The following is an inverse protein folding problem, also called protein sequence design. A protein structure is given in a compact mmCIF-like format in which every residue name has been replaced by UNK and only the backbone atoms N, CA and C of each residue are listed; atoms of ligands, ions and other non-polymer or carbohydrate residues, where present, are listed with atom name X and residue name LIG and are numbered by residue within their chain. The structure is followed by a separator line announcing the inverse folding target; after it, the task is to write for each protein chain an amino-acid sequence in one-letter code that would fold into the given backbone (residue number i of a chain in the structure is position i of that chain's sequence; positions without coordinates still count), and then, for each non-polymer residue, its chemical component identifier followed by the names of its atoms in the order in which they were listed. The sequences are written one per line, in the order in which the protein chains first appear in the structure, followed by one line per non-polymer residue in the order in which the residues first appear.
data_IF_020398040267
#
_entry.id   IF_020398040267
#
_cell.length_a   1.000
_cell.length_b   1.000
_cell.length_c   1.000
_cell.angle_alpha   90.00
_cell.angle_beta   90.00
_cell.angle_gamma   90.00
#
_symmetry.space_group_name_H-M   'P 1'
#
loop_
_entity.id
_entity.type
_entity.pdbx_description
1 polymer ?
#
# COMPACT_ATOMS: atom_id res chain seq x y z
N UNK A 1 -0.45 -14.40 -1.31
CA UNK A 1 0.54 -14.45 -0.41
C UNK A 1 0.96 -12.69 0.00
N UNK A 2 0.80 -12.08 0.45
CA UNK A 2 1.31 -10.78 0.22
C UNK A 2 2.61 -10.47 0.05
N UNK A 3 3.11 -10.07 -0.67
CA UNK A 3 4.57 -9.64 -1.17
C UNK A 3 4.86 -8.02 -1.24
N UNK A 4 5.94 -7.80 -0.64
CA UNK A 4 6.65 -6.67 -0.11
C UNK A 4 7.87 -6.99 -1.80
N UNK A 5 7.48 -5.99 -2.68
CA UNK A 5 8.35 -6.24 -3.77
C UNK A 5 9.18 -5.32 -3.81
N UNK A 6 10.92 -5.62 -4.06
CA UNK A 6 11.73 -5.12 -4.16
C UNK A 6 12.03 -4.17 -5.50
N UNK A 7 12.51 -3.40 -5.41
CA UNK A 7 12.34 -2.51 -6.90
C UNK A 7 13.57 -2.92 -7.63
N UNK A 8 14.07 -3.18 -8.66
CA UNK A 8 15.23 -3.12 -9.45
C UNK A 8 14.94 -2.11 -10.18
N UNK A 9 14.84 -0.93 -9.76
CA UNK A 9 14.46 0.71 -10.59
C UNK A 9 14.48 1.87 -9.37
N UNK A 10 14.93 1.83 -8.22
CA UNK A 10 15.13 2.93 -7.44
C UNK A 10 16.95 2.87 -8.11
N UNK A 11 17.39 4.27 -8.10
CA UNK A 11 19.33 4.54 -7.93
C UNK A 11 19.76 3.75 -7.10
N UNK A 12 21.01 3.54 -7.74
CA UNK A 12 22.11 2.17 -6.99
C UNK A 12 22.67 2.53 -5.88
N UNK A 13 22.39 3.76 -5.25
CA UNK A 13 22.72 4.74 -3.99
C UNK A 13 21.15 4.84 -2.88
N UNK A 14 20.08 4.12 -3.27
CA UNK A 14 19.19 4.21 -2.03
C UNK A 14 18.94 2.49 -1.77
N UNK A 15 18.76 2.44 -0.72
CA UNK A 15 19.31 1.11 0.86
C UNK A 15 17.55 0.87 0.92
N UNK A 16 17.65 -0.53 0.00
CA UNK A 16 16.20 -1.06 0.01
C UNK A 16 16.34 -2.26 0.36
N UNK A 17 15.29 -2.62 1.66
CA UNK A 17 15.09 -3.76 2.43
C UNK A 17 13.43 -3.93 2.16
N UNK A 18 13.00 -5.83 2.10
CA UNK A 18 11.70 -5.57 2.38
C UNK A 18 11.58 -6.32 3.70
N UNK A 19 9.84 -6.63 3.65
CA UNK A 19 9.42 -7.70 5.18
C UNK A 19 7.85 -8.20 4.29
N UNK A 20 8.14 -8.94 4.68
CA UNK A 20 6.95 -10.17 4.45
C UNK A 20 6.28 -10.18 5.63
N UNK A 21 4.87 -9.50 5.68
CA UNK A 21 4.48 -9.99 7.18
C UNK A 21 3.00 -11.53 7.70
N UNK A 22 4.08 -11.75 8.48
CA UNK A 22 3.92 -13.13 8.76
C UNK A 22 2.44 -13.54 9.42
N UNK A 23 1.70 -14.43 8.93
CA UNK A 23 0.12 -14.35 9.02
C UNK A 23 -0.38 -14.65 10.17
N UNK A 24 0.81 -15.33 10.99
CA UNK A 24 0.46 -15.90 12.37
C UNK A 24 0.89 -14.79 13.74
N UNK A 25 1.90 -14.68 13.82
CA UNK A 25 2.52 -13.32 14.12
C UNK A 25 2.35 -11.37 14.16
N UNK A 26 1.84 -11.81 12.69
CA UNK A 26 2.01 -10.06 12.44
C UNK A 26 0.63 -9.66 12.18
N UNK A 27 -0.72 -10.52 11.62
CA UNK A 27 -1.70 -10.43 11.19
C UNK A 27 -1.41 -10.30 9.52
N UNK A 28 -2.84 -9.57 8.96
CA UNK A 28 -2.78 -9.64 7.64
C UNK A 28 -2.47 -8.19 7.43
N UNK A 29 -1.49 -7.88 6.21
CA UNK A 29 -0.96 -6.58 5.64
C UNK A 29 -0.24 -5.95 6.55
N UNK A 30 -0.57 -4.46 5.73
CA UNK A 30 0.73 -3.51 6.97
C UNK A 30 0.26 -3.15 8.47
N UNK A 31 0.67 -3.51 9.45
CA UNK A 31 0.60 -3.12 10.73
C UNK A 31 1.56 -2.23 11.35
N UNK A 32 1.21 -1.52 12.70
CA UNK A 32 1.90 -1.09 13.49
C UNK A 32 3.70 -0.84 14.05
N UNK A 33 3.66 -2.79 14.04
CA UNK A 33 4.62 -3.15 14.23
C UNK A 33 5.60 -3.10 13.49
N UNK A 34 5.47 -3.46 12.10
CA UNK A 34 6.12 -3.04 10.75
C UNK A 34 6.49 -1.73 10.59
N UNK A 35 5.64 -0.86 10.80
CA UNK A 35 5.84 0.98 10.97
C UNK A 35 7.06 0.81 11.84
N UNK A 36 6.98 0.52 12.86
CA UNK A 36 7.91 0.82 14.03
C UNK A 36 9.34 0.15 13.62
N UNK A 37 9.11 -1.09 12.72
CA UNK A 37 10.42 -1.90 12.61
C UNK A 37 11.37 -0.96 11.57
N UNK A 38 10.63 -0.56 10.41
CA UNK A 38 10.70 0.18 9.47
C UNK A 38 11.72 1.41 10.12
N UNK A 39 10.71 2.10 10.82
CA UNK A 39 11.38 3.68 11.86
C UNK A 39 12.52 3.01 12.06
N UNK A 40 12.85 1.75 13.03
CA UNK A 40 14.15 1.80 13.87
C UNK A 40 15.31 1.39 12.87
N UNK A 41 14.99 0.97 11.73
CA UNK A 41 15.69 0.59 10.54
C UNK A 41 16.08 1.68 9.86
N UNK A 42 15.59 3.09 10.13
CA UNK A 42 16.27 4.33 9.50
C UNK A 42 15.51 4.77 8.01
N UNK A 43 14.00 3.65 7.66
CA UNK A 43 13.53 3.66 6.67
C UNK A 43 12.79 4.35 6.71
N UNK A 44 12.90 5.54 5.70
CA UNK A 44 11.33 6.50 5.42
C UNK A 44 10.16 6.83 4.24
N UNK A 45 10.75 5.28 3.44
CA UNK A 45 9.54 5.13 2.84
C UNK A 45 9.31 3.55 2.67
N UNK A 46 7.53 3.55 2.42
CA UNK A 46 6.98 2.01 2.77
C UNK A 46 6.17 2.22 1.58
N UNK A 47 5.99 1.00 0.56
CA UNK A 47 5.46 0.92 -0.52
C UNK A 47 5.16 -0.65 -0.38
N UNK A 48 3.82 -0.67 -0.34
CA UNK A 48 2.82 -1.53 -0.05
C UNK A 48 2.44 -2.64 -1.43
N UNK A 49 2.73 -3.69 -1.43
CA UNK A 49 1.80 -4.79 -2.63
C UNK A 49 1.21 -5.72 -2.06
N UNK A 50 -0.24 -5.52 -2.61
CA UNK A 50 -1.23 -7.14 -2.43
C UNK A 50 -1.76 -6.72 -1.22
N UNK A 51 -1.67 -5.42 -0.66
CA UNK A 51 -2.54 -4.62 0.81
C UNK A 51 -2.24 -3.37 0.95
N UNK A 52 -2.70 -2.93 2.11
CA UNK A 52 -2.68 -1.62 2.57
C UNK A 52 -3.93 -0.72 2.28
N UNK A 53 -4.75 -1.11 1.35
CA UNK A 53 -6.15 -0.27 0.94
C UNK A 53 -7.12 -0.21 2.46
N UNK A 54 -7.27 -0.90 3.05
CA UNK A 54 -7.73 -0.92 4.27
C UNK A 54 -7.20 -0.61 5.92
N UNK A 55 -5.93 -0.44 5.63
CA UNK A 55 -4.81 0.21 6.86
C UNK A 55 -4.99 1.57 6.75
N UNK A 56 -6.32 2.21 6.86
CA UNK A 56 -6.38 3.27 6.85
C UNK A 56 -5.63 3.71 8.39
N UNK A 57 -6.13 3.50 9.71
CA UNK A 57 -4.88 3.89 10.86
C UNK A 57 -3.74 3.74 10.96
N UNK A 58 -3.03 2.57 10.93
CA UNK A 58 -1.64 1.90 10.52
C UNK A 58 -1.01 2.74 9.35
N UNK A 59 -1.51 3.56 8.40
CA UNK A 59 -0.75 4.19 7.22
C UNK A 59 -0.89 5.89 8.29
N UNK A 60 -2.39 6.17 8.55
CA UNK A 60 -2.07 7.32 9.86
C UNK A 60 -1.28 7.80 10.52
N UNK A 61 -0.59 6.41 11.34
CA UNK A 61 0.26 6.59 12.41
C UNK A 61 1.56 6.41 11.49
N UNK A 62 1.81 6.01 10.53
CA UNK A 62 3.70 5.77 9.94
C UNK A 62 3.59 7.53 9.30
N UNK A 63 2.39 9.05 8.90
CA UNK A 63 2.41 9.50 8.45
C UNK A 63 2.81 10.65 9.49
N UNK A 64 1.83 10.41 10.47
CA UNK A 64 2.46 10.62 11.76
C UNK A 64 3.72 11.07 12.28
N UNK A 65 4.62 9.99 11.95
CA UNK A 65 5.81 9.40 12.44
C UNK A 65 6.59 10.20 11.02
N UNK A 66 6.02 10.86 9.93
CA UNK A 66 7.26 11.37 8.79
C UNK A 66 7.38 10.76 7.51
N UNK A 67 7.07 9.33 7.85
CA UNK A 67 7.16 8.26 6.31
C UNK A 67 6.27 9.15 5.27
N UNK A 68 7.03 8.54 4.57
CA UNK A 68 6.51 8.30 2.87
C UNK A 68 5.74 6.94 2.88
N UNK A 69 4.77 7.22 2.44
CA UNK A 69 3.63 5.87 1.95
C UNK A 69 2.44 5.60 0.73
N UNK A 70 3.28 4.84 0.20
CA UNK A 70 2.73 4.49 -1.02
C UNK A 70 1.92 2.95 -0.99
N UNK A 71 0.74 2.71 -1.58
CA UNK A 71 -0.10 1.99 -1.57
C UNK A 71 -0.13 1.07 -3.13
N UNK A 72 0.19 0.16 -3.24
CA UNK A 72 -0.03 -0.77 -4.01
C UNK A 72 -0.92 -2.10 -3.74
N UNK A 73 -1.96 -2.02 -4.40
CA UNK A 73 -3.19 -3.07 -3.87
C UNK A 73 -4.70 -3.24 -5.03
N UNK A 74 -4.92 -4.23 -4.83
CA UNK A 74 -6.37 -4.46 -5.81
C UNK A 74 -7.70 -5.26 -4.99
N UNK A 75 -7.08 -4.98 -3.47
CA UNK A 75 -8.63 -5.46 -2.89
C UNK A 75 -9.81 -4.53 -2.85
N UNK A 76 -11.18 -4.85 -2.65
CA UNK A 76 -12.15 -3.88 -2.45
C UNK A 76 -11.83 -2.76 -1.20
N UNK A 77 -11.97 -1.49 -1.90
CA UNK A 77 -11.73 -0.25 -1.02
C UNK A 77 -13.18 -0.44 0.06
N UNK A 78 -12.49 -0.36 1.25
CA UNK A 78 -13.74 0.03 2.44
C UNK A 78 -14.67 0.88 1.54
N UNK A 79 -16.08 0.67 2.27
CA UNK A 79 -16.86 2.37 2.92
C UNK A 79 -17.78 1.71 3.56
N UNK A 80 -18.34 3.30 3.76
CA UNK A 80 -19.59 3.48 4.99
C UNK A 80 -20.74 3.80 4.30
N UNK A 81 -21.66 2.59 4.71
CA UNK A 81 -23.16 3.31 3.62
C UNK A 81 -23.55 4.13 4.80
N UNK A 82 -24.22 5.38 4.03
CA UNK A 82 -24.82 6.58 5.12
C UNK A 82 -26.40 5.89 5.04
N UNK A 83 -27.52 6.36 5.89
CA UNK A 83 -28.64 6.32 5.84
C UNK A 83 -29.73 6.55 4.52
N UNK A 84 -29.15 7.29 3.83
CA UNK A 84 -29.31 7.88 2.74
C UNK A 84 -29.37 6.40 1.39
N UNK A 85 -28.25 5.21 1.49
CA UNK A 85 -27.86 4.38 1.07
C UNK A 85 -26.47 4.57 0.26
N UNK A 86 -26.04 6.20 0.38
CA UNK A 86 -24.69 6.49 -0.53
C UNK A 86 -23.73 6.08 0.37
N UNK A 87 -22.57 5.25 -0.24
CA UNK A 87 -21.74 5.01 0.17
C UNK A 87 -20.18 5.76 -0.11
N UNK A 88 -19.52 5.91 0.92
CA UNK A 88 -18.31 6.74 1.30
C UNK A 88 -16.97 5.96 1.04
N UNK A 89 -16.39 5.97 0.19
CA UNK A 89 -14.84 5.02 -0.01
C UNK A 89 -13.93 5.53 1.30
N UNK A 90 -13.37 4.44 2.05
CA UNK A 90 -12.37 4.85 3.28
C UNK A 90 -10.97 5.11 2.33
N UNK A 91 -10.58 6.13 1.37
CA UNK A 91 -8.87 5.95 0.88
C UNK A 91 -8.15 6.19 2.30
N UNK A 92 -6.55 5.19 2.17
CA UNK A 92 -5.97 5.49 3.17
C UNK A 92 -5.14 7.04 3.12
N UNK A 93 -5.06 7.66 4.14
CA UNK A 93 -3.98 8.84 3.85
C UNK A 93 -2.56 8.55 3.92
N UNK A 94 -2.63 8.25 2.30
CA UNK A 94 -1.09 7.50 2.08
C UNK A 94 -0.47 8.75 1.11
N UNK A 95 0.84 8.96 0.83
CA UNK A 95 1.48 9.75 -0.15
C UNK A 95 0.70 9.31 -1.57
N UNK A 96 0.73 8.22 -2.11
CA UNK A 96 -0.19 8.00 -3.52
C UNK A 96 -1.21 6.20 -2.80
N UNK A 97 -1.87 6.27 -3.45
CA UNK A 97 -2.87 5.18 -3.22
C UNK A 97 -3.04 4.36 -5.22
N UNK A 98 -3.04 3.25 -5.20
CA UNK A 98 -2.90 2.77 -6.66
C UNK A 98 -3.64 1.80 -6.22
N UNK A 99 -4.83 1.26 -6.45
CA UNK A 99 -5.36 0.30 -6.36
C UNK A 99 -7.35 0.47 -7.65
N UNK A 100 -6.86 -0.70 -8.57
CA UNK A 100 -7.51 -0.65 -9.66
C UNK A 100 -9.29 -0.94 -9.03
N UNK A 101 -9.88 -1.18 -7.70
CA UNK A 101 -11.02 -1.40 -7.52
C UNK A 101 -10.93 -0.02 -6.99
N UNK A 102 -10.58 1.31 -6.75
CA UNK A 102 -10.99 2.58 -6.70
C UNK A 102 -12.30 3.15 -7.59
N UNK A 103 -12.86 4.14 -7.56
CA UNK A 103 -14.42 3.89 -8.49
C UNK A 103 -13.71 5.17 -9.49
N UNK A 104 -12.55 6.02 -8.96
CA UNK A 104 -12.09 7.02 -10.17
C UNK A 104 -10.68 6.37 -10.95
N UNK A 105 -10.95 4.91 -10.89
CA UNK A 105 -9.66 4.31 -11.21
C UNK A 105 -10.28 3.95 -13.19
N UNK A 106 -9.44 4.53 -13.69
CA UNK A 106 -9.84 4.41 -15.40
C UNK A 106 -9.64 3.09 -16.16
N UNK A 107 -8.49 2.31 -15.35
CA UNK A 107 -7.90 1.39 -15.86
C UNK A 107 -8.83 0.40 -16.17
N UNK A 108 -9.06 -0.08 -17.73
CA UNK A 108 -9.81 -0.83 -17.82
C UNK A 108 -10.32 -2.22 -17.82
N UNK A 109 -8.96 -3.01 -16.96
CA UNK A 109 -9.60 -3.99 -16.55
C UNK A 109 -9.31 -4.25 -14.99
N UNK A 110 -10.36 -4.80 -14.09
CA UNK A 110 -10.37 -4.94 -13.01
C UNK A 110 -10.01 -5.95 -11.99
N UNK A 111 -9.65 -6.85 -12.78
CA UNK A 111 -9.25 -8.43 -12.80
C UNK A 111 -7.72 -8.29 -12.06
N UNK A 112 -6.82 -7.42 -11.97
CA UNK A 112 -5.62 -7.38 -11.94
C UNK A 112 -4.78 -8.50 -10.47
N UNK A 113 -4.04 -8.86 -10.32
CA UNK A 113 -3.54 -9.41 -8.93
C UNK A 113 -2.39 -8.41 -8.40
N UNK A 114 -2.51 -8.01 -7.18
CA UNK A 114 -1.23 -7.31 -6.57
C UNK A 114 -0.40 -7.45 -7.19
N UNK A 115 0.33 -7.90 -7.82
CA UNK A 115 1.43 -8.01 -8.02
C UNK A 115 1.84 -7.51 -9.36
N UNK A 116 0.34 -7.58 -10.19
CA UNK A 116 0.08 -7.22 -11.43
C UNK A 116 0.30 -5.25 -11.38
N UNK A 117 -0.53 -5.10 -10.68
CA UNK A 117 -0.68 -3.91 -10.28
C UNK A 117 0.45 -3.39 -9.44
N UNK A 118 1.42 -3.87 -8.88
CA UNK A 118 2.74 -3.15 -8.48
C UNK A 118 3.57 -2.82 -9.74
N UNK A 119 3.76 -3.79 -10.32
CA UNK A 119 4.76 -4.26 -11.80
C UNK A 119 4.23 -2.85 -12.92
N UNK A 120 2.68 -2.79 -12.88
CA UNK A 120 2.57 -1.62 -13.48
C UNK A 120 2.91 -0.19 -12.72
N UNK A 121 2.41 0.02 -12.03
CA UNK A 121 2.90 0.95 -11.11
C UNK A 121 4.70 1.10 -11.56
N UNK A 122 5.47 0.22 -11.43
CA UNK A 122 6.97 0.33 -11.69
C UNK A 122 7.33 0.80 -12.76
N UNK A 123 6.62 0.98 -13.75
CA UNK A 123 6.56 1.10 -14.79
C UNK A 123 6.51 2.33 -15.45
N UNK A 124 5.95 3.07 -14.52
CA UNK A 124 5.52 4.66 -14.91
C UNK A 124 7.12 5.54 -14.20
N UNK A 125 7.29 4.51 -12.90
CA UNK A 125 8.68 5.15 -12.48
C UNK A 125 9.90 5.15 -13.44
N UNK A 126 10.06 4.43 -13.91
CA UNK A 126 11.85 4.26 -14.82
C UNK A 126 11.36 5.17 -16.01
N UNK A 127 11.01 6.26 -15.98
CA UNK A 127 10.97 7.07 -17.54
C UNK A 127 11.42 8.34 -16.66
#
# INVERSE_FOLDING_TARGET
MPHIFFWKGLPAWSRVDYDIPDRIRDGYGLNIDLIDRALDDDIDTIITCDNGIAAKNEIAYGKSMGMSIIVTDHHEVPYEEKEDGTRVFQIPPADAVVDIKREDCLYPYKGLCGAAVAISSSRLCTT
#
